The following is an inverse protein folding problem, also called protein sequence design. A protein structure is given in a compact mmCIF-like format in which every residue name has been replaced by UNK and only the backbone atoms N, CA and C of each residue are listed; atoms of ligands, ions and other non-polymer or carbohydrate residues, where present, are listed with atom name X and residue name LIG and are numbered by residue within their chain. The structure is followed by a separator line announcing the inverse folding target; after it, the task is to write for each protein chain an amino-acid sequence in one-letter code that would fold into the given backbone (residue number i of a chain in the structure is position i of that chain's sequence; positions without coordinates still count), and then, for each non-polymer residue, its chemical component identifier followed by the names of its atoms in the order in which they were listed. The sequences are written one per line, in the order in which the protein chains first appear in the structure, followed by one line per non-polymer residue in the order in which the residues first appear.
data_IF_519182029570
#
_entry.id   IF_519182029570
#
_cell.length_a   1.000
_cell.length_b   1.000
_cell.length_c   1.000
_cell.angle_alpha   90.00
_cell.angle_beta   90.00
_cell.angle_gamma   90.00
#
_symmetry.space_group_name_H-M   'P 1'
#
loop_
_entity.id
_entity.type
_entity.pdbx_description
1 polymer ?
#
# COMPACT_ATOMS: atom_id res chain seq x y z
N UNK A 1 -16.67 -45.33 30.65
CA UNK A 1 -16.67 -45.55 28.96
C UNK A 1 -15.64 -43.55 29.01
N UNK A 2 -14.78 -43.71 28.10
CA UNK A 2 -13.73 -42.23 28.42
C UNK A 2 -14.15 -42.10 26.97
N UNK A 3 -14.61 -41.20 26.77
CA UNK A 3 -14.69 -40.00 25.79
C UNK A 3 -13.41 -39.75 25.12
N UNK A 4 -12.57 -40.40 23.86
CA UNK A 4 -11.80 -39.87 23.48
C UNK A 4 -11.96 -38.49 22.35
N UNK A 5 -10.80 -37.43 23.01
CA UNK A 5 -10.85 -36.27 22.82
C UNK A 5 -10.10 -36.75 20.99
N UNK A 6 -10.95 -36.83 19.87
CA UNK A 6 -10.17 -36.34 18.24
C UNK A 6 -9.46 -35.14 18.62
N UNK A 7 -7.70 -35.39 18.66
CA UNK A 7 -6.95 -34.42 18.29
C UNK A 7 -7.36 -34.25 17.03
N UNK A 8 -6.81 -32.51 16.57
CA UNK A 8 -7.10 -31.96 15.11
C UNK A 8 -5.51 -33.08 14.70
N UNK A 9 -5.74 -32.90 13.22
CA UNK A 9 -4.50 -33.72 12.59
C UNK A 9 -3.11 -32.38 12.66
N UNK A 10 -1.94 -33.31 13.32
CA UNK A 10 -0.47 -32.65 13.50
C UNK A 10 -0.55 -31.69 11.85
N UNK A 11 -0.11 -30.57 12.20
CA UNK A 11 0.51 -29.48 11.51
C UNK A 11 1.22 -30.50 10.37
N UNK A 12 1.21 -30.89 9.45
CA UNK A 12 2.10 -31.15 8.20
C UNK A 12 2.65 -29.77 8.11
N UNK A 13 4.01 -29.68 8.41
CA UNK A 13 4.97 -28.45 8.36
C UNK A 13 5.34 -28.59 7.09
N UNK A 14 4.63 -27.32 6.13
CA UNK A 14 5.07 -26.63 4.69
C UNK A 14 6.71 -26.47 5.19
N UNK A 15 7.45 -27.43 5.00
CA UNK A 15 8.93 -27.40 4.84
C UNK A 15 9.42 -26.37 3.77
N UNK A 16 8.27 -25.99 2.95
CA UNK A 16 9.14 -25.37 1.74
C UNK A 16 8.65 -23.44 1.83
N UNK A 17 8.74 -23.08 2.93
CA UNK A 17 8.88 -21.50 2.91
C UNK A 17 9.01 -21.02 4.32
N UNK A 18 10.09 -21.20 5.27
CA UNK A 18 10.68 -21.17 6.17
C UNK A 18 11.99 -20.74 5.93
N UNK A 19 11.68 -19.57 5.21
CA UNK A 19 13.38 -18.70 5.07
C UNK A 19 13.19 -17.84 6.56
N UNK A 20 14.38 -18.16 6.96
CA UNK A 20 14.79 -17.96 8.67
C UNK A 20 14.12 -16.47 8.94
N UNK A 21 13.42 -16.60 9.93
CA UNK A 21 12.99 -14.94 10.24
C UNK A 21 14.45 -14.20 10.79
N UNK A 22 15.07 -13.10 10.38
CA UNK A 22 15.85 -12.36 10.49
C UNK A 22 15.06 -11.32 11.42
N UNK A 23 15.18 -11.53 12.54
CA UNK A 23 14.43 -10.75 13.53
C UNK A 23 15.04 -9.59 13.64
N UNK A 24 16.05 -8.51 12.48
CA UNK A 24 16.98 -7.49 12.76
C UNK A 24 16.09 -6.40 12.08
N UNK A 25 15.26 -6.27 11.58
CA UNK A 25 14.50 -5.14 11.20
C UNK A 25 14.16 -3.93 12.12
N UNK A 26 15.71 -3.18 11.91
CA UNK A 26 15.58 -1.92 12.80
C UNK A 26 14.56 -0.82 11.81
N UNK A 27 13.96 -0.38 12.31
CA UNK A 27 13.32 0.81 12.22
C UNK A 27 13.58 1.88 11.19
N UNK A 28 12.78 1.33 9.73
CA UNK A 28 13.20 2.48 8.30
C UNK A 28 12.82 3.68 9.25
N UNK A 29 14.24 4.62 9.52
CA UNK A 29 14.10 5.59 9.50
C UNK A 29 13.02 6.59 8.59
N UNK A 30 12.40 6.46 7.71
CA UNK A 30 11.65 7.33 6.51
C UNK A 30 11.52 8.36 7.41
N UNK A 31 11.80 9.30 6.10
CA UNK A 31 12.23 11.01 6.18
C UNK A 31 10.37 11.14 5.83
N UNK A 32 10.06 12.42 6.29
CA UNK A 32 8.83 13.11 6.00
C UNK A 32 8.57 13.45 4.65
N UNK A 33 7.85 12.69 3.90
CA UNK A 33 7.43 13.56 3.01
C UNK A 33 8.23 15.16 2.61
N UNK A 34 8.68 14.85 1.10
CA UNK A 34 9.40 16.51 0.90
C UNK A 34 9.44 16.61 -0.40
N UNK A 35 8.33 17.73 -0.96
CA UNK A 35 8.04 18.06 -2.10
C UNK A 35 9.64 19.10 -2.97
N UNK A 36 10.29 19.44 -1.76
CA UNK A 36 11.36 20.46 -2.49
C UNK A 36 12.71 19.64 -2.51
N UNK A 37 12.44 17.98 -2.29
CA UNK A 37 13.66 17.03 -2.19
C UNK A 37 13.47 16.37 -3.82
N UNK A 38 14.26 16.70 -4.56
CA UNK A 38 14.08 15.72 -5.84
C UNK A 38 13.75 14.31 -5.68
N UNK A 39 14.45 13.72 -4.86
CA UNK A 39 14.14 12.32 -4.47
C UNK A 39 13.63 11.71 -3.87
N UNK A 40 12.80 12.33 -2.79
CA UNK A 40 11.04 12.74 -2.04
C UNK A 40 10.25 12.26 -3.24
N UNK A 41 10.72 13.15 -4.47
CA UNK A 41 9.71 13.40 -5.95
C UNK A 41 9.63 12.37 -6.41
N UNK A 42 10.94 11.41 -6.96
CA UNK A 42 11.66 10.46 -7.90
C UNK A 42 11.11 9.13 -7.17
N UNK A 43 11.06 8.90 -5.87
CA UNK A 43 10.11 8.01 -4.81
C UNK A 43 8.96 7.81 -4.86
N UNK A 44 8.23 9.42 -4.95
CA UNK A 44 6.97 9.22 -5.49
C UNK A 44 6.49 8.90 -6.41
N UNK A 45 7.22 9.28 -7.69
CA UNK A 45 6.71 8.47 -8.79
C UNK A 45 6.94 6.91 -8.66
N UNK A 46 7.80 6.41 -8.22
CA UNK A 46 8.11 4.75 -7.90
C UNK A 46 7.02 4.53 -7.02
N UNK A 47 6.48 5.03 -6.25
CA UNK A 47 5.54 4.51 -5.28
C UNK A 47 4.43 4.16 -6.11
N UNK A 48 4.30 5.56 -6.92
CA UNK A 48 2.27 6.18 -7.25
C UNK A 48 2.43 4.55 -8.18
N UNK A 49 3.64 4.67 -9.13
CA UNK A 49 3.25 3.76 -10.36
C UNK A 49 3.05 2.02 -9.46
N UNK A 50 4.10 1.49 -8.60
CA UNK A 50 4.00 0.73 -7.80
C UNK A 50 2.52 0.45 -7.13
N UNK A 51 2.19 1.68 -6.53
CA UNK A 51 0.62 1.26 -6.33
C UNK A 51 -0.43 0.73 -7.32
N UNK A 52 -0.27 1.67 -8.07
CA UNK A 52 -1.44 1.80 -8.80
C UNK A 52 -0.99 0.62 -10.06
N UNK A 53 -0.36 -0.26 -10.90
CA UNK A 53 -0.36 -1.08 -11.07
C UNK A 53 -0.86 -2.67 -10.61
N UNK A 54 -0.85 -2.63 -9.16
CA UNK A 54 -0.53 -3.70 -8.27
C UNK A 54 -1.68 -3.74 -7.72
N UNK A 55 -2.63 -1.97 -7.38
CA UNK A 55 -3.71 -1.60 -6.53
C UNK A 55 -3.17 -1.99 -4.81
N UNK A 56 -2.16 -1.61 -4.82
CA UNK A 56 -1.26 -1.46 -3.37
C UNK A 56 -0.67 -2.91 -3.18
N UNK A 57 -1.02 -3.97 -3.39
CA UNK A 57 -0.16 -5.18 -3.80
C UNK A 57 1.48 -5.55 -3.16
N UNK A 58 2.20 -4.59 -3.90
CA UNK A 58 3.62 -5.02 -4.57
C UNK A 58 4.28 -3.88 -4.73
N UNK A 59 4.43 -3.38 -3.44
CA UNK A 59 5.87 -2.05 -3.39
C UNK A 59 6.77 -2.36 -3.16
N UNK A 60 8.03 -2.14 -3.65
CA UNK A 60 9.08 -2.45 -3.16
C UNK A 60 9.98 -1.66 -1.97
N UNK A 61 9.17 -2.08 -0.74
CA UNK A 61 9.81 -0.99 0.56
C UNK A 61 11.05 -0.49 1.04
N UNK A 62 12.07 -1.46 0.55
CA UNK A 62 13.58 -0.99 0.32
C UNK A 62 13.87 -0.68 -0.18
N UNK A 63 13.23 -0.09 -1.37
CA UNK A 63 13.70 0.99 -1.99
C UNK A 63 13.45 2.84 -2.09
N UNK A 64 12.66 2.32 -0.57
CA UNK A 64 11.58 3.85 -0.48
C UNK A 64 12.61 4.22 1.18
N UNK A 65 13.26 6.10 1.10
CA UNK A 65 13.63 6.42 2.09
C UNK A 65 12.11 7.52 2.58
N UNK A 66 11.21 7.44 1.79
CA UNK A 66 10.43 8.75 2.28
C UNK A 66 8.85 7.68 2.74
N UNK A 67 8.40 8.33 3.90
CA UNK A 67 6.62 8.12 4.12
C UNK A 67 5.99 8.08 2.76
N UNK A 68 5.17 7.37 2.39
CA UNK A 68 4.03 7.18 1.86
C UNK A 68 2.59 6.65 2.24
N UNK A 69 1.44 7.29 1.39
CA UNK A 69 0.26 6.78 2.08
C UNK A 69 -0.31 5.65 2.55
N UNK A 70 0.79 4.36 1.98
CA UNK A 70 0.65 3.20 2.35
C UNK A 70 1.84 2.78 3.26
N UNK A 71 1.73 1.98 4.44
CA UNK A 71 2.95 1.58 4.81
C UNK A 71 3.26 -0.02 4.98
N UNK A 72 4.35 -0.83 4.84
CA UNK A 72 3.78 -2.15 5.19
C UNK A 72 3.84 -2.59 6.70
N UNK A 73 3.22 -3.57 6.58
CA UNK A 73 2.95 -4.62 8.08
C UNK A 73 4.31 -5.16 8.57
N UNK A 74 5.60 -4.78 8.94
CA UNK A 74 6.44 -5.17 9.89
C UNK A 74 6.26 -4.99 11.11
N UNK A 75 7.09 -6.54 11.20
CA UNK A 75 6.75 -6.61 13.00
C UNK A 75 7.40 -5.77 14.32
N UNK A 76 8.79 -4.95 13.57
CA UNK A 76 8.83 -3.82 14.20
C UNK A 76 8.11 -2.68 14.99
N UNK A 77 6.80 -2.64 14.20
CA UNK A 77 5.47 -1.49 14.15
C UNK A 77 4.55 -2.62 13.96
N UNK A 78 3.89 -2.57 15.50
CA UNK A 78 2.48 -3.20 15.63
C UNK A 78 1.69 -2.00 15.03
N UNK A 79 0.50 -2.50 14.13
CA UNK A 79 -0.85 -1.96 13.60
C UNK A 79 -1.34 -1.61 14.81
N UNK A 80 -1.43 -2.31 16.10
CA UNK A 80 -2.73 -2.37 17.35
C UNK A 80 -1.50 -2.45 18.88
N UNK A 81 -2.11 -1.68 19.35
CA UNK A 81 -1.72 -2.12 20.93
C UNK A 81 -2.06 -3.61 21.70
N UNK A 82 -3.33 -4.11 20.92
CA UNK A 82 -3.59 -5.09 21.55
C UNK A 82 -3.63 -6.33 20.79
N UNK A 83 -3.46 -6.37 19.25
CA UNK A 83 -2.86 -7.49 18.29
C UNK A 83 -1.02 -7.24 17.70
N UNK A 84 -0.73 -8.78 17.64
CA UNK A 84 -0.07 -8.31 16.37
C UNK A 84 -0.29 -8.13 15.23
N UNK A 85 0.45 -7.92 14.11
CA UNK A 85 0.50 -7.42 12.81
C UNK A 85 -0.19 -8.95 12.09
N UNK A 86 0.23 -10.29 12.53
CA UNK A 86 0.29 -11.10 12.10
C UNK A 86 -1.42 -11.56 12.44
N UNK A 87 -2.12 -11.27 13.65
CA UNK A 87 -3.27 -11.43 13.72
C UNK A 87 -4.51 -10.54 13.15
N UNK A 88 -3.99 -9.75 13.01
CA UNK A 88 -4.74 -8.83 12.70
C UNK A 88 -4.77 -9.31 10.97
N UNK A 89 -4.13 -9.20 10.25
CA UNK A 89 -3.98 -9.96 8.97
C UNK A 89 -4.67 -11.05 8.81
N UNK A 90 -4.41 -12.01 9.66
CA UNK A 90 -5.33 -13.89 9.94
C UNK A 90 -6.74 -13.38 10.00
N UNK A 91 -7.05 -12.33 11.29
CA UNK A 91 -8.44 -12.28 11.41
C UNK A 91 -9.22 -11.55 9.77
N UNK A 92 -8.55 -10.63 9.58
CA UNK A 92 -9.17 -9.81 8.18
C UNK A 92 -9.27 -10.71 7.63
N UNK A 93 -8.23 -11.40 6.84
CA UNK A 93 -7.97 -12.57 5.89
C UNK A 93 -9.29 -13.74 5.84
N UNK A 94 -9.57 -14.26 7.14
CA UNK A 94 -9.98 -15.60 7.51
C UNK A 94 -12.22 -14.73 7.05
N UNK A 95 -12.24 -13.62 7.60
CA UNK A 95 -13.09 -12.85 7.23
C UNK A 95 -13.55 -12.25 5.68
N UNK A 96 -12.71 -12.11 5.11
CA UNK A 96 -12.79 -11.95 3.68
C UNK A 96 -12.88 -12.91 2.87
N UNK A 97 -12.04 -14.42 3.52
CA UNK A 97 -12.35 -15.74 2.69
C UNK A 97 -14.06 -15.89 2.82
N UNK A 98 -14.55 -15.96 4.36
CA UNK A 98 -15.93 -16.57 4.90
C UNK A 98 -16.86 -15.83 4.57
N UNK A 99 -17.31 -14.75 3.74
CA UNK A 99 -17.78 -13.88 3.01
C UNK A 99 -17.16 -14.41 1.62
N UNK A 100 -16.35 -14.33 1.33
CA UNK A 100 -16.50 -15.24 -0.27
C UNK A 100 -16.75 -16.32 -0.52
N UNK A 101 -16.46 -17.18 0.64
CA UNK A 101 -16.84 -18.56 0.59
C UNK A 101 -18.74 -18.51 0.77
N UNK A 102 -19.30 -17.80 1.75
CA UNK A 102 -20.83 -17.67 1.49
C UNK A 102 -21.07 -17.30 -0.04
N UNK A 103 -20.51 -16.03 -0.42
CA UNK A 103 -20.83 -15.48 -1.45
C UNK A 103 -21.24 -16.42 -3.13
N UNK A 104 -19.77 -16.89 -3.08
CA UNK A 104 -19.22 -17.66 -4.12
C UNK A 104 -19.78 -19.39 -3.78
N UNK A 105 -20.38 -19.69 -2.80
CA UNK A 105 -20.22 -21.40 -2.64
C UNK A 105 -18.86 -22.14 -2.59
N UNK A 106 -17.43 -21.17 -2.53
CA UNK A 106 -16.28 -21.83 -2.44
C UNK A 106 -15.92 -22.63 -1.02
N UNK A 107 -14.90 -23.43 -0.76
CA UNK A 107 -14.48 -23.45 0.81
C UNK A 107 -12.97 -23.65 0.87
N UNK A 108 -12.44 -22.46 0.68
CA UNK A 108 -11.27 -22.22 0.82
C UNK A 108 -10.96 -21.66 2.60
N UNK A 109 -9.57 -21.96 2.55
CA UNK A 109 -9.45 -22.51 4.06
C UNK A 109 -7.84 -21.27 3.78
N UNK A 110 -7.97 -20.19 4.76
CA UNK A 110 -6.73 -19.62 5.00
C UNK A 110 -5.50 -20.65 5.16
N UNK A 111 -3.89 -20.52 4.84
CA UNK A 111 -2.90 -21.31 5.21
C UNK A 111 -1.74 -20.17 5.93
N UNK A 112 -1.25 -19.32 4.58
CA UNK A 112 -0.75 -18.24 5.67
C UNK A 112 -0.64 -16.76 4.86
N UNK A 113 0.30 -15.90 4.97
CA UNK A 113 0.12 -14.45 4.44
C UNK A 113 1.45 -14.34 4.20
N UNK A 114 1.94 -13.45 3.20
CA UNK A 114 3.18 -13.56 2.59
C UNK A 114 3.20 -12.22 2.19
N UNK A 115 2.42 -10.96 2.60
CA UNK A 115 2.93 -9.61 2.39
C UNK A 115 1.61 -8.98 2.61
N UNK A 116 1.41 -7.97 3.63
CA UNK A 116 1.08 -7.15 3.91
C UNK A 116 0.87 -5.31 3.89
N UNK A 117 0.19 -4.75 3.28
CA UNK A 117 0.15 -3.24 3.60
C UNK A 117 -1.01 -2.75 4.15
N UNK A 118 -0.66 -1.16 4.51
CA UNK A 118 -1.91 -1.10 5.33
C UNK A 118 -1.96 1.29 4.66
N UNK A 119 -2.93 1.60 4.72
CA UNK A 119 -3.32 2.37 4.67
C UNK A 119 -3.85 3.11 5.54
N UNK A 120 -3.74 4.35 6.61
CA UNK A 120 -4.80 5.00 7.31
C UNK A 120 -5.52 5.76 6.26
N UNK A 121 -6.93 5.90 6.92
CA UNK A 121 -7.98 6.78 5.84
C UNK A 121 -8.89 6.60 6.89
N UNK A 122 -10.62 6.90 6.90
CA UNK A 122 -11.37 6.47 8.03
C UNK A 122 -11.27 5.31 8.58
N UNK A 123 -10.41 4.42 9.50
CA UNK A 123 -10.03 3.72 9.66
C UNK A 123 -8.87 2.96 9.07
N UNK A 124 -8.89 1.68 8.68
CA UNK A 124 -7.50 1.30 8.08
C UNK A 124 -8.14 0.51 6.98
N UNK A 125 -7.13 0.42 5.89
CA UNK A 125 -7.33 -0.08 4.62
C UNK A 125 -5.93 -1.06 5.07
N UNK A 126 -6.29 -2.52 4.48
CA UNK A 126 -5.18 -3.35 4.39
C UNK A 126 -5.38 -4.20 2.70
N UNK A 127 -4.11 -4.15 2.58
CA UNK A 127 -3.78 -4.93 1.75
C UNK A 127 -3.33 -6.22 1.95
N UNK A 128 -3.79 -7.63 1.66
CA UNK A 128 -3.08 -8.60 1.92
C UNK A 128 -3.19 -9.40 0.69
N UNK A 129 -1.99 -10.03 0.71
CA UNK A 129 -1.69 -11.20 -0.16
C UNK A 129 -1.76 -12.71 0.64
N UNK A 130 -1.85 -13.35 0.14
CA UNK A 130 -2.06 -14.49 1.23
C UNK A 130 -2.65 -15.90 0.02
N UNK A 131 -1.69 -17.16 0.93
CA UNK A 131 -2.17 -18.39 0.17
C UNK A 131 -3.35 -18.78 1.22
N UNK A 132 -4.47 -19.61 -0.13
CA UNK A 132 -5.34 -20.40 0.32
C UNK A 132 -5.21 -21.55 -0.22
N UNK A 133 -6.03 -22.27 0.05
CA UNK A 133 -6.94 -23.54 -0.48
C UNK A 133 -8.10 -23.85 -0.53
N UNK A 134 -8.70 -24.51 -2.06
CA UNK A 134 -10.04 -24.54 -1.91
C UNK A 134 -9.86 -26.38 -1.26
N UNK A 135 -10.99 -26.52 -0.34
CA UNK A 135 -11.42 -27.70 0.19
C UNK A 135 -12.77 -28.53 -0.86
N UNK A 136 -13.25 -27.11 -1.45
CA UNK A 136 -14.37 -28.16 -2.40
C UNK A 136 -13.69 -28.75 -4.16
N UNK A 137 -12.56 -28.33 -4.11
CA UNK A 137 -11.59 -28.54 -5.87
C UNK A 137 -11.51 -30.40 -5.25
N UNK A 138 -11.59 -31.10 -5.85
CA UNK A 138 -11.37 -32.48 -6.35
C UNK A 138 -9.87 -32.35 -6.21
N UNK A 139 -9.11 -31.95 -6.53
CA UNK A 139 -7.29 -32.06 -6.33
C UNK A 139 -7.07 -30.38 -5.46
N UNK A 140 -7.26 -30.38 -4.16
CA UNK A 140 -6.80 -29.17 -3.57
C UNK A 140 -5.33 -28.78 -3.68
N UNK A 141 -5.42 -27.43 -4.23
CA UNK A 141 -4.06 -26.90 -4.26
C UNK A 141 -3.82 -25.68 -3.66
N UNK A 142 -2.57 -24.97 -3.14
CA UNK A 142 -2.46 -24.01 -2.45
C UNK A 142 -2.22 -23.18 -3.78
N UNK A 143 -3.29 -21.84 -3.69
CA UNK A 143 -3.16 -20.35 -4.38
C UNK A 143 -3.12 -19.48 -3.69
N UNK A 144 -2.05 -18.28 -4.38
CA UNK A 144 -2.18 -17.31 -3.68
C UNK A 144 -3.44 -16.26 -4.25
N UNK A 145 -4.16 -15.62 -3.18
CA UNK A 145 -5.41 -14.90 -3.32
C UNK A 145 -4.71 -13.31 -2.87
N UNK A 146 -5.75 -12.06 -3.44
CA UNK A 146 -5.35 -10.93 -2.64
C UNK A 146 -6.53 -10.38 -2.36
N UNK A 147 -6.33 -9.74 -1.50
CA UNK A 147 -7.78 -9.58 -0.35
C UNK A 147 -7.49 -7.87 -0.02
N UNK A 148 -8.11 -6.41 -0.15
CA UNK A 148 -8.19 -5.65 0.12
C UNK A 148 -9.72 -5.21 1.21
N UNK A 149 -9.11 -5.11 2.49
CA UNK A 149 -10.64 -4.67 3.42
C UNK A 149 -10.17 -3.54 4.35
N UNK A 150 -11.77 -2.62 4.58
CA UNK A 150 -11.00 -1.71 5.65
C UNK A 150 -11.70 -2.35 6.81
N UNK A 151 -10.64 -1.70 8.25
CA UNK A 151 -11.19 -2.11 9.01
C UNK A 151 -11.91 -0.62 10.01
N UNK A 152 -12.48 -0.66 10.43
CA UNK A 152 -13.14 0.33 11.69
C UNK A 152 -13.45 0.20 12.90
N UNK A 153 -12.71 0.29 14.06
CA UNK A 153 -12.62 -0.57 15.02
C UNK A 153 -12.89 -1.94 15.29
N UNK A 154 -13.57 -2.13 15.86
CA UNK A 154 -13.51 -4.09 16.33
C UNK A 154 -14.49 -4.64 15.52
N UNK A 155 -15.68 -4.19 15.15
CA UNK A 155 -16.44 -4.66 14.33
C UNK A 155 -16.71 -4.48 12.88
N UNK A 156 -16.34 -3.57 12.77
CA UNK A 156 -16.38 -3.06 11.30
C UNK A 156 -15.42 -3.65 10.33
N UNK A 157 -15.64 -4.52 9.48
CA UNK A 157 -14.75 -4.62 8.20
C UNK A 157 -15.48 -4.83 7.17
N UNK A 158 -15.20 -4.24 6.27
CA UNK A 158 -15.94 -4.57 4.63
C UNK A 158 -14.60 -4.63 3.66
N UNK A 159 -14.99 -5.48 2.97
CA UNK A 159 -14.02 -6.38 2.17
C UNK A 159 -14.12 -5.50 0.54
N UNK A 160 -12.99 -4.87 -0.20
CA UNK A 160 -13.85 -4.19 -1.80
C UNK A 160 -12.75 -4.81 -2.22
N UNK A 161 -12.11 -5.68 -2.00
CA UNK A 161 -11.26 -6.97 -3.30
C UNK A 161 -11.07 -8.22 -2.24
N UNK A 162 -11.73 -9.27 -3.54
CA UNK A 162 -11.27 -10.65 -3.43
C UNK A 162 -10.80 -11.02 -4.47
N UNK A 163 -9.73 -11.76 -4.94
CA UNK A 163 -9.43 -12.23 -6.16
C UNK A 163 -8.17 -13.20 -5.96
N UNK A 164 -7.60 -13.54 -7.23
CA UNK A 164 -6.88 -14.53 -7.28
C UNK A 164 -5.57 -13.96 -7.49
N UNK A 165 -4.06 -13.49 -7.36
CA UNK A 165 -3.38 -12.87 -7.51
C UNK A 165 -3.14 -12.86 -8.43
N UNK A 166 -2.86 -11.82 -9.49
CA UNK A 166 -3.03 -11.39 -10.97
C UNK A 166 -1.13 -12.11 -11.06
N UNK A 167 -0.80 -12.55 -12.13
CA UNK A 167 -0.05 -13.05 -13.10
C UNK A 167 1.34 -11.31 -13.34
N UNK A 168 2.83 -11.80 -12.91
CA UNK A 168 3.48 -10.19 -13.30
C UNK A 168 3.04 -9.77 -14.58
N UNK A 169 2.79 -10.64 -15.68
CA UNK A 169 2.52 -9.99 -16.87
C UNK A 169 0.86 -9.30 -16.97
N UNK A 170 0.12 -10.05 -16.29
CA UNK A 170 -1.37 -8.83 -15.83
C UNK A 170 -0.88 -7.62 -15.25
N UNK A 171 -0.42 -7.94 -14.51
CA UNK A 171 0.19 -6.23 -13.79
C UNK A 171 1.18 -5.65 -14.82
N UNK A 172 1.66 -6.37 -15.46
CA UNK A 172 2.98 -5.56 -16.76
C UNK A 172 1.82 -4.52 -17.06
N UNK A 173 1.23 -5.06 -17.67
CA UNK A 173 0.29 -4.96 -18.69
C UNK A 173 -0.81 -3.54 -18.36
N UNK A 174 -0.68 -2.97 -16.92
CA UNK A 174 -2.05 -2.10 -16.25
C UNK A 174 -1.27 -0.85 -16.73
N UNK A 175 -2.10 -0.44 -17.91
CA UNK A 175 -1.76 1.13 -17.85
C UNK A 175 -2.26 2.02 -16.73
N UNK A 176 -1.02 2.65 -16.14
CA UNK A 176 -0.61 3.50 -15.54
C UNK A 176 -0.79 5.33 -16.00
N UNK A 177 -1.68 6.37 -15.98
CA UNK A 177 -1.62 7.61 -16.21
C UNK A 177 -0.36 8.29 -14.92
N UNK A 178 0.70 8.95 -15.53
CA UNK A 178 1.13 9.89 -14.87
C UNK A 178 0.55 10.19 -13.65
N UNK A 179 1.28 10.67 -12.45
CA UNK A 179 0.57 11.66 -11.27
C UNK A 179 0.09 12.39 -10.99
N UNK A 180 -0.84 12.87 -10.59
CA UNK A 180 -1.68 14.47 -10.64
C UNK A 180 -0.29 15.82 -10.07
N UNK A 181 -0.34 16.88 -10.46
CA UNK A 181 0.59 17.61 -10.06
C UNK A 181 0.45 17.58 -8.43
N UNK A 182 1.72 18.10 -8.03
CA UNK A 182 1.51 18.24 -6.99
C UNK A 182 1.60 20.39 -6.61
N UNK A 183 1.54 20.48 -5.12
CA UNK A 183 0.96 21.45 -4.76
C UNK A 183 0.43 22.35 -5.71
N UNK A 184 -0.21 22.23 -6.69
CA UNK A 184 -0.81 23.13 -7.13
C UNK A 184 -1.89 24.37 -6.69
N UNK A 185 -2.35 23.76 -5.70
CA UNK A 185 -2.89 24.88 -4.79
C UNK A 185 -2.03 25.77 -3.53
N UNK A 186 -1.51 25.36 -3.78
CA UNK A 186 -0.49 25.84 -2.34
C UNK A 186 0.56 26.91 -3.30
N UNK A 187 -0.02 28.37 -2.44
CA UNK A 187 0.65 29.68 -3.80
C UNK A 187 2.26 29.85 -3.10
N UNK A 188 2.94 28.95 -1.80
CA UNK A 188 4.21 29.30 -1.62
C UNK A 188 4.80 28.40 -2.40
N UNK A 189 4.55 27.24 -2.65
CA UNK A 189 5.45 26.09 -3.46
C UNK A 189 5.13 26.00 -4.69
N UNK A 190 6.25 25.28 -5.45
CA UNK A 190 6.69 25.18 -6.83
C UNK A 190 5.56 24.07 -7.04
N UNK A 191 4.88 24.33 -7.81
CA UNK A 191 4.13 23.13 -8.90
C UNK A 191 4.89 22.42 -9.41
N UNK A 192 5.24 20.87 -8.98
CA UNK A 192 5.84 20.14 -9.74
C UNK A 192 4.65 18.99 -10.88
N UNK A 193 4.77 19.36 -12.07
CA UNK A 193 4.29 18.35 -13.12
C UNK A 193 4.88 17.51 -13.40
N UNK A 194 4.41 16.23 -14.02
CA UNK A 194 4.99 14.97 -14.31
C UNK A 194 4.89 14.90 -15.95
N UNK A 195 5.32 14.26 -16.73
CA UNK A 195 5.59 14.32 -17.57
C UNK A 195 6.01 12.73 -18.25
N UNK A 196 5.17 11.38 -19.07
CA UNK A 196 5.87 10.34 -19.64
C UNK A 196 6.79 10.69 -20.76
N UNK A 197 7.76 10.30 -20.71
CA UNK A 197 9.17 10.72 -21.41
C UNK A 197 9.55 9.33 -22.11
N UNK A 198 8.53 8.43 -22.12
CA UNK A 198 8.59 6.57 -22.70
C UNK A 198 9.19 5.95 -21.80
N UNK A 199 9.16 4.65 -22.53
CA UNK A 199 9.08 3.25 -21.81
C UNK A 199 10.50 2.95 -20.81
N UNK A 200 9.99 2.84 -19.59
CA UNK A 200 11.24 2.73 -18.25
C UNK A 200 11.31 1.54 -18.67
N UNK A 201 12.33 1.46 -16.93
CA UNK A 201 13.32 0.47 -16.55
C UNK A 201 11.60 -0.58 -15.72
N UNK A 202 11.79 -2.19 -16.25
CA UNK A 202 10.88 -2.96 -15.97
C UNK A 202 9.27 -2.35 -16.18
N UNK A 203 8.38 -2.41 -14.80
CA UNK A 203 7.16 -1.80 -15.21
C UNK A 203 6.81 -0.19 -15.01
N UNK A 204 7.83 0.56 -14.83
CA UNK A 204 7.41 1.37 -14.23
C UNK A 204 8.16 2.43 -15.88
N UNK A 205 7.43 3.21 -16.61
CA UNK A 205 7.66 4.12 -17.32
C UNK A 205 8.44 5.30 -16.87
N UNK A 206 9.39 5.85 -18.06
CA UNK A 206 10.28 6.76 -17.79
C UNK A 206 9.14 8.28 -17.46
N UNK A 207 9.11 8.78 -16.58
CA UNK A 207 8.62 9.90 -16.27
C UNK A 207 9.90 10.91 -15.40
N UNK A 208 9.36 11.92 -16.01
CA UNK A 208 9.95 12.85 -15.54
C UNK A 208 9.58 14.48 -14.72
N UNK A 209 9.83 14.99 -14.05
CA UNK A 209 9.03 16.06 -13.34
C UNK A 209 9.54 17.57 -13.41
N UNK A 210 9.08 18.47 -13.45
CA UNK A 210 9.30 19.82 -14.00
C UNK A 210 8.78 20.95 -12.92
N UNK A 211 9.47 21.88 -12.35
CA UNK A 211 8.83 22.64 -10.91
C UNK A 211 8.75 23.65 -11.77
N UNK A 212 7.47 24.13 -11.84
CA UNK A 212 6.93 25.44 -11.91
C UNK A 212 7.04 27.03 -10.84
N UNK A 213 7.66 27.86 -10.99
CA UNK A 213 7.94 28.77 -9.32
C UNK A 213 6.57 28.97 -9.14
N UNK A 214 6.66 28.99 -7.70
CA UNK A 214 5.59 29.80 -6.84
C UNK A 214 5.61 31.23 -7.62
N UNK A 215 4.43 32.18 -8.13
CA UNK A 215 4.40 33.80 -8.13
C UNK A 215 4.63 34.02 -6.53
N UNK A 216 5.55 34.87 -7.15
CA UNK A 216 6.20 35.55 -5.98
C UNK A 216 5.11 37.16 -6.20
N UNK A 217 4.28 37.52 -5.22
CA UNK A 217 3.94 38.46 -5.81
C UNK A 217 4.43 39.47 -5.19
N UNK A 218 5.09 39.93 -6.35
CA UNK A 218 5.90 41.27 -5.86
C UNK A 218 4.80 42.59 -5.38
N UNK A 219 4.56 43.10 -4.25
CA UNK A 219 4.37 43.84 -4.48
C UNK A 219 5.02 45.40 -4.19
N UNK A 220 4.50 46.06 -5.79
CA UNK A 220 5.18 47.37 -5.98
C UNK A 220 5.00 47.92 -4.80
N UNK A 221 6.28 48.99 -3.99
CA UNK A 221 6.73 50.06 -3.56
C UNK A 221 5.17 50.92 -3.78
N UNK A 222 4.53 51.57 -2.97
CA UNK A 222 3.37 52.37 -3.21
C UNK A 222 4.62 54.04 -3.71
N UNK A 223 4.53 54.36 -4.65
CA UNK A 223 4.46 55.42 -5.29
C UNK A 223 4.33 56.54 -4.06
N UNK A 224 4.85 56.94 -3.27
CA UNK A 224 4.82 58.02 -1.95
C UNK A 224 4.58 59.28 -3.13
N UNK A 225 3.34 60.06 -3.56
CA UNK A 225 3.10 61.40 -4.20
C UNK A 225 3.15 62.26 -3.03
N UNK A 226 3.82 63.38 -4.07
CA UNK A 226 3.96 64.26 -2.55
C UNK A 226 2.89 65.37 -2.61
N UNK A 227 2.36 65.30 -1.36
CA UNK A 227 1.38 66.14 -1.02
C UNK A 227 1.61 68.02 -1.04
N UNK A 228 1.38 68.42 -1.72
CA UNK A 228 1.46 69.74 -2.72
C UNK A 228 0.54 70.60 -1.29
N UNK A 229 1.39 71.07 -0.51
CA UNK A 229 0.61 71.85 0.29
C UNK A 229 0.37 73.75 -0.52
N UNK A 230 -0.96 73.82 -0.93
CA UNK A 230 -1.69 75.12 -0.95
C UNK A 230 -2.24 75.95 0.04
N UNK A 231 -1.72 77.01 0.55
CA UNK A 231 -2.75 78.26 1.23
C UNK A 231 -1.95 77.88 2.67
#
# INVERSE_FOLDING_TARGET
MVTEYLRPPKKRRLDIASGESRSSATRPNLQSFNSRDDECIRQYISYYYQFQKSEGFEIGWDKLDYLFDTMPMIDPYRASEYKTNDEIIREGTCLAIARHNSDKGTRLVFLDHVSASYRCCAGVLYYVTFWAMDLASSSPVPKLYQSNFRRCGPTFCEVYLFRLKPTDQEIAAVQVDPPPPLNEDIPERPTVLFTVTGPGSGFIPNVVFTRIPAQVSVSLPESSSPSLLVT
#
